data_IF_313692364512
#
_entry.id   IF_313692364512
#
_cell.length_a   1.000
_cell.length_b   1.000
_cell.length_c   1.000
_cell.angle_alpha   90.00
_cell.angle_beta   90.00
_cell.angle_gamma   90.00
#
_symmetry.space_group_name_H-M   'P 1'
#
loop_
_entity.id
_entity.type
_entity.pdbx_description
1 polymer ?
2 non-polymer ?
3 non-polymer ?
4 non-polymer ?
#
# COMPACT_ATOMS: atom_id res chain seq x y z
N UNK A 44 -5.70 -18.50 18.78
CA UNK A 44 -5.69 -19.87 18.28
C UNK A 44 -4.30 -20.47 18.37
N UNK A 45 -3.65 -20.65 17.22
CA UNK A 45 -2.29 -21.18 17.17
C UNK A 45 -1.29 -20.08 17.48
N UNK A 46 -0.01 -20.34 17.24
CA UNK A 46 1.03 -19.34 17.44
C UNK A 46 1.31 -18.52 16.18
N UNK A 47 1.55 -19.19 15.05
CA UNK A 47 1.75 -18.47 13.81
C UNK A 47 0.51 -17.71 13.40
N UNK A 48 -0.68 -18.24 13.71
CA UNK A 48 -1.89 -17.49 13.38
C UNK A 48 -2.14 -16.35 14.35
N UNK A 49 -1.71 -16.47 15.60
CA UNK A 49 -1.73 -15.31 16.48
C UNK A 49 -0.83 -14.21 15.97
N UNK A 50 0.37 -14.58 15.50
CA UNK A 50 1.23 -13.60 14.87
C UNK A 50 0.58 -13.01 13.63
N UNK A 51 -0.13 -13.82 12.84
CA UNK A 51 -0.84 -13.22 11.68
C UNK A 51 -1.78 -12.12 12.18
N UNK A 52 -2.73 -12.46 13.05
CA UNK A 52 -3.74 -11.46 13.51
C UNK A 52 -3.00 -10.20 13.99
N UNK A 53 -1.95 -10.33 14.81
CA UNK A 53 -1.26 -9.13 15.36
C UNK A 53 -0.56 -8.37 14.23
N UNK A 54 -0.15 -9.06 13.15
CA UNK A 54 0.37 -8.34 12.00
C UNK A 54 -0.75 -7.76 11.15
N UNK A 55 -1.88 -8.44 11.07
CA UNK A 55 -3.07 -7.89 10.41
C UNK A 55 -3.43 -6.55 11.04
N UNK A 56 -3.56 -6.51 12.36
CA UNK A 56 -3.91 -5.25 13.01
C UNK A 56 -2.80 -4.22 12.87
N UNK A 57 -1.54 -4.66 12.86
CA UNK A 57 -0.44 -3.72 12.67
C UNK A 57 -0.50 -3.02 11.33
N UNK A 58 -0.73 -3.79 10.27
CA UNK A 58 -0.81 -3.18 8.94
C UNK A 58 -2.09 -2.35 8.79
N UNK A 59 -3.19 -2.81 9.39
CA UNK A 59 -4.38 -1.97 9.46
C UNK A 59 -4.03 -0.60 10.03
N UNK A 60 -3.30 -0.57 11.15
CA UNK A 60 -2.96 0.71 11.77
C UNK A 60 -2.02 1.52 10.89
N UNK A 61 -1.07 0.86 10.23
CA UNK A 61 -0.10 1.61 9.45
C UNK A 61 -0.78 2.28 8.25
N UNK A 62 -1.74 1.60 7.62
CA UNK A 62 -2.45 2.24 6.53
C UNK A 62 -3.43 3.29 7.05
N UNK A 63 -3.97 3.08 8.26
CA UNK A 63 -4.78 4.11 8.88
C UNK A 63 -3.99 5.40 9.06
N UNK A 64 -2.75 5.28 9.53
CA UNK A 64 -1.93 6.46 9.74
C UNK A 64 -1.48 7.04 8.41
N UNK A 65 -1.52 6.24 7.34
CA UNK A 65 -1.19 6.78 6.03
C UNK A 65 -2.35 7.58 5.40
N UNK A 66 -3.60 7.21 5.66
CA UNK A 66 -4.74 7.84 4.98
C UNK A 66 -5.55 8.81 5.87
N UNK A 67 -5.39 8.74 7.19
CA UNK A 67 -6.12 9.66 8.05
C UNK A 67 -5.85 11.11 7.69
N UNK A 68 -4.62 11.43 7.26
CA UNK A 68 -4.38 12.79 6.79
C UNK A 68 -5.08 13.04 5.47
N UNK A 69 -5.11 12.05 4.58
CA UNK A 69 -5.77 12.23 3.30
C UNK A 69 -7.23 12.64 3.47
N UNK A 70 -7.82 12.36 4.63
CA UNK A 70 -9.17 12.90 4.94
C UNK A 70 -9.12 14.16 5.81
N UNK A 71 -8.30 14.16 6.86
CA UNK A 71 -8.23 15.31 7.75
C UNK A 71 -7.76 16.57 7.03
N UNK A 72 -7.14 16.44 5.87
CA UNK A 72 -6.70 17.61 5.12
C UNK A 72 -7.86 18.24 4.36
N UNK A 73 -8.80 17.44 3.85
CA UNK A 73 -9.97 18.02 3.23
C UNK A 73 -10.90 18.56 4.29
N UNK A 74 -10.79 18.10 5.54
CA UNK A 74 -11.50 18.78 6.62
C UNK A 74 -10.62 19.74 7.41
N UNK A 75 -9.42 20.05 6.92
CA UNK A 75 -8.48 20.87 7.66
C UNK A 75 -8.27 22.25 7.07
N UNK A 76 -8.14 22.35 5.74
CA UNK A 76 -7.83 23.63 5.13
C UNK A 76 -9.04 24.56 5.19
N UNK A 77 -8.76 25.86 5.11
CA UNK A 77 -9.78 26.90 5.14
C UNK A 77 -10.14 27.28 3.72
N UNK A 78 -11.44 27.33 3.43
CA UNK A 78 -11.92 27.66 2.09
C UNK A 78 -11.58 29.10 1.71
N UNK A 105 -15.70 22.39 15.79
CA UNK A 105 -14.88 23.14 14.84
C UNK A 105 -13.58 23.60 15.50
N UNK A 106 -12.47 23.08 15.01
CA UNK A 106 -11.15 23.47 15.48
C UNK A 106 -10.54 24.57 14.66
N UNK A 107 -9.22 24.53 14.54
CA UNK A 107 -8.51 25.51 13.73
C UNK A 107 -8.47 25.05 12.28
N UNK A 108 -8.42 26.02 11.37
CA UNK A 108 -8.38 25.76 9.93
C UNK A 108 -7.37 26.70 9.31
N UNK A 109 -6.28 26.14 8.79
CA UNK A 109 -5.21 26.94 8.23
C UNK A 109 -5.52 27.34 6.80
N UNK A 110 -4.78 28.32 6.30
CA UNK A 110 -4.94 28.85 4.94
C UNK A 110 -3.74 28.36 4.11
N UNK A 111 -3.92 27.24 3.43
CA UNK A 111 -2.89 26.66 2.59
C UNK A 111 -3.28 26.82 1.12
N UNK A 112 -2.32 27.24 0.29
CA UNK A 112 -2.61 27.86 -1.00
C UNK A 112 -2.62 26.80 -2.11
N UNK A 113 -3.41 25.75 -1.90
CA UNK A 113 -3.79 24.82 -2.97
C UNK A 113 -2.59 24.08 -3.57
N UNK A 114 -1.40 24.36 -3.06
CA UNK A 114 -0.20 23.59 -3.39
C UNK A 114 0.57 23.14 -2.17
N UNK A 115 0.50 23.86 -1.05
CA UNK A 115 0.96 23.34 0.22
C UNK A 115 0.33 21.99 0.52
N UNK A 116 -0.93 21.80 0.15
CA UNK A 116 -1.59 20.53 0.38
C UNK A 116 -0.93 19.41 -0.42
N UNK A 117 -0.40 19.72 -1.59
CA UNK A 117 0.32 18.71 -2.35
C UNK A 117 1.53 18.17 -1.59
N UNK A 118 2.34 19.07 -1.04
CA UNK A 118 3.52 18.65 -0.29
C UNK A 118 3.12 17.95 1.00
N UNK A 119 2.11 18.47 1.70
CA UNK A 119 1.68 17.85 2.95
C UNK A 119 1.14 16.45 2.70
N UNK A 120 0.51 16.23 1.55
CA UNK A 120 0.02 14.90 1.22
C UNK A 120 1.13 13.97 0.77
N UNK A 121 2.08 14.47 -0.02
CA UNK A 121 3.09 13.62 -0.63
C UNK A 121 4.50 13.68 -0.06
N UNK A 122 4.69 14.18 1.16
CA UNK A 122 6.00 14.06 1.79
C UNK A 122 6.16 12.75 2.55
N UNK A 123 5.05 12.19 3.02
CA UNK A 123 5.08 10.87 3.62
C UNK A 123 5.75 9.87 2.70
N UNK A 124 5.60 10.03 1.39
CA UNK A 124 6.19 9.06 0.48
C UNK A 124 7.66 9.33 0.20
N UNK A 125 8.12 10.57 0.36
CA UNK A 125 9.56 10.79 0.49
C UNK A 125 10.11 9.98 1.65
N UNK A 126 9.46 10.10 2.81
CA UNK A 126 9.90 9.33 3.97
C UNK A 126 9.83 7.83 3.73
N UNK A 127 8.84 7.39 2.95
CA UNK A 127 8.67 5.96 2.65
C UNK A 127 9.80 5.44 1.76
N UNK A 128 10.09 6.16 0.67
CA UNK A 128 11.12 5.72 -0.26
C UNK A 128 12.51 5.84 0.32
N UNK A 129 12.73 6.72 1.30
CA UNK A 129 14.05 6.82 1.90
C UNK A 129 14.47 5.48 2.51
N UNK A 130 13.55 4.86 3.26
CA UNK A 130 13.89 3.69 4.07
C UNK A 130 13.15 2.43 3.65
N UNK A 131 12.63 2.37 2.43
CA UNK A 131 12.11 1.09 1.93
C UNK A 131 13.15 -0.03 2.05
N UNK A 132 14.26 0.07 1.32
CA UNK A 132 15.24 -1.02 1.20
C UNK A 132 16.17 -1.14 2.40
N UNK A 133 16.77 -0.05 2.91
CA UNK A 133 17.51 -0.16 4.17
C UNK A 133 16.68 -0.81 5.27
N UNK A 134 15.35 -0.64 5.23
CA UNK A 134 14.50 -1.42 6.11
C UNK A 134 14.69 -2.90 5.92
N UNK A 135 14.78 -3.35 4.67
CA UNK A 135 15.01 -4.77 4.42
C UNK A 135 16.36 -5.25 4.94
N UNK A 136 17.40 -4.44 4.74
CA UNK A 136 18.71 -4.81 5.26
C UNK A 136 18.70 -4.92 6.78
N UNK A 137 18.21 -3.89 7.46
CA UNK A 137 18.16 -3.92 8.92
C UNK A 137 17.27 -5.04 9.43
N UNK A 138 16.22 -5.38 8.68
CA UNK A 138 15.35 -6.47 9.10
C UNK A 138 16.06 -7.81 9.02
N UNK A 139 16.76 -8.06 7.92
CA UNK A 139 17.57 -9.26 7.84
C UNK A 139 18.63 -9.29 8.93
N UNK A 140 19.12 -8.11 9.35
CA UNK A 140 20.18 -8.07 10.35
C UNK A 140 19.66 -8.37 11.75
N UNK A 141 18.74 -7.55 12.25
CA UNK A 141 18.37 -7.57 13.67
C UNK A 141 16.94 -8.07 13.87
N UNK A 142 16.46 -8.92 12.97
CA UNK A 142 15.14 -9.51 13.14
C UNK A 142 14.03 -8.59 12.68
N UNK A 143 12.81 -9.01 12.98
CA UNK A 143 11.64 -8.31 12.49
C UNK A 143 10.73 -7.75 13.54
N UNK A 144 10.67 -8.37 14.72
CA UNK A 144 9.74 -7.94 15.75
C UNK A 144 10.01 -6.50 16.18
N UNK A 145 11.22 -6.24 16.64
CA UNK A 145 11.54 -4.89 17.11
C UNK A 145 11.45 -3.88 15.98
N UNK A 146 11.86 -4.28 14.78
CA UNK A 146 11.83 -3.35 13.65
C UNK A 146 10.41 -2.92 13.33
N UNK A 147 9.50 -3.89 13.17
CA UNK A 147 8.11 -3.54 12.88
C UNK A 147 7.48 -2.80 14.03
N UNK A 148 7.71 -3.25 15.27
CA UNK A 148 7.13 -2.59 16.42
C UNK A 148 7.54 -1.13 16.50
N UNK A 149 8.82 -0.84 16.33
CA UNK A 149 9.26 0.55 16.41
C UNK A 149 8.91 1.35 15.17
N UNK A 150 8.84 0.71 14.00
CA UNK A 150 8.39 1.40 12.81
C UNK A 150 6.92 1.74 12.81
N UNK A 151 6.14 1.09 13.68
CA UNK A 151 4.75 1.48 13.83
C UNK A 151 4.61 2.43 15.02
N UNK A 152 5.45 2.27 16.04
CA UNK A 152 5.37 3.16 17.20
C UNK A 152 5.83 4.57 16.84
N UNK A 153 6.90 4.70 16.04
CA UNK A 153 7.31 6.02 15.59
C UNK A 153 6.21 6.73 14.85
N UNK A 154 5.51 6.01 13.97
CA UNK A 154 4.42 6.61 13.22
C UNK A 154 3.26 6.98 14.14
N UNK A 155 2.88 6.09 15.05
CA UNK A 155 1.74 6.34 15.92
C UNK A 155 2.08 7.26 17.08
N UNK A 156 3.33 7.71 17.18
CA UNK A 156 3.67 8.79 18.08
C UNK A 156 3.77 10.12 17.35
N UNK A 157 4.28 10.13 16.13
CA UNK A 157 4.27 11.36 15.35
C UNK A 157 2.85 11.74 14.93
N UNK A 158 1.96 10.77 14.81
CA UNK A 158 0.57 11.10 14.55
C UNK A 158 -0.07 11.77 15.76
N UNK A 159 0.37 11.44 16.96
CA UNK A 159 -0.10 12.15 18.14
C UNK A 159 0.33 13.62 18.13
N UNK A 160 1.37 13.95 17.37
CA UNK A 160 1.88 15.31 17.35
C UNK A 160 1.53 16.08 16.10
N UNK A 161 1.03 15.41 15.07
CA UNK A 161 0.58 16.12 13.86
C UNK A 161 -0.32 17.31 14.16
N UNK A 162 -1.30 17.24 15.07
CA UNK A 162 -2.07 18.46 15.38
C UNK A 162 -1.22 19.54 16.04
N UNK A 163 -0.15 19.16 16.73
CA UNK A 163 0.73 20.17 17.33
C UNK A 163 1.72 20.69 16.30
N UNK A 164 2.18 19.83 15.38
CA UNK A 164 3.09 20.28 14.35
C UNK A 164 2.40 21.08 13.27
N UNK A 165 1.07 21.03 13.21
CA UNK A 165 0.35 21.87 12.26
C UNK A 165 0.34 23.32 12.72
N UNK A 166 0.18 23.55 14.03
CA UNK A 166 0.20 24.92 14.55
C UNK A 166 1.56 25.58 14.36
N UNK A 167 2.63 24.80 14.37
CA UNK A 167 3.96 25.38 14.16
C UNK A 167 4.11 25.93 12.75
N UNK A 168 3.45 25.33 11.77
CA UNK A 168 3.53 25.82 10.42
C UNK A 168 3.40 24.69 9.42
N UNK A 169 4.17 24.79 8.34
CA UNK A 169 4.12 23.84 7.25
C UNK A 169 5.40 23.03 7.14
N UNK A 170 6.54 23.67 7.32
CA UNK A 170 7.81 22.98 7.36
C UNK A 170 7.84 21.86 8.38
N UNK A 171 7.48 22.17 9.63
CA UNK A 171 7.37 21.11 10.63
C UNK A 171 6.41 20.00 10.25
N UNK A 172 5.30 20.31 9.57
CA UNK A 172 4.36 19.26 9.20
C UNK A 172 4.94 18.37 8.12
N UNK A 173 5.64 18.94 7.14
CA UNK A 173 6.27 18.12 6.12
C UNK A 173 7.38 17.28 6.71
N UNK A 174 8.12 17.82 7.69
CA UNK A 174 9.16 17.03 8.35
C UNK A 174 8.54 15.89 9.15
N UNK A 175 7.44 16.18 9.85
CA UNK A 175 6.77 15.15 10.62
C UNK A 175 6.23 14.04 9.73
N UNK A 176 5.71 14.39 8.56
CA UNK A 176 5.24 13.34 7.67
C UNK A 176 6.38 12.60 6.99
N UNK A 177 7.51 13.26 6.76
CA UNK A 177 8.68 12.52 6.28
C UNK A 177 9.15 11.51 7.32
N UNK A 178 9.10 11.89 8.60
CA UNK A 178 9.45 10.94 9.65
C UNK A 178 8.43 9.82 9.74
N UNK A 179 7.15 10.13 9.54
CA UNK A 179 6.15 9.07 9.49
C UNK A 179 6.40 8.13 8.32
N UNK A 180 6.86 8.66 7.19
CA UNK A 180 7.22 7.80 6.08
C UNK A 180 8.42 6.92 6.40
N UNK A 181 9.41 7.49 7.08
CA UNK A 181 10.52 6.68 7.60
C UNK A 181 10.00 5.55 8.47
N UNK A 182 9.02 5.84 9.31
CA UNK A 182 8.47 4.80 10.19
C UNK A 182 7.72 3.73 9.43
N UNK A 183 6.93 4.12 8.44
CA UNK A 183 6.07 3.17 7.73
C UNK A 183 6.78 2.47 6.58
N UNK A 184 7.97 2.91 6.20
CA UNK A 184 8.66 2.21 5.14
C UNK A 184 9.37 0.96 5.56
N UNK A 185 9.39 0.66 6.86
CA UNK A 185 10.15 -0.44 7.41
C UNK A 185 9.23 -1.56 7.89
N UNK A 186 7.93 -1.43 7.68
CA UNK A 186 7.02 -2.46 8.17
C UNK A 186 7.08 -3.72 7.30
N UNK A 187 6.79 -3.61 6.01
CA UNK A 187 6.80 -4.78 5.15
C UNK A 187 8.17 -5.47 5.10
N UNK A 188 9.29 -4.77 4.93
CA UNK A 188 10.58 -5.47 4.90
C UNK A 188 10.89 -6.20 6.19
N UNK A 189 10.24 -5.85 7.30
CA UNK A 189 10.37 -6.59 8.54
C UNK A 189 9.40 -7.76 8.60
N UNK A 190 8.18 -7.55 8.12
CA UNK A 190 7.21 -8.65 8.09
C UNK A 190 7.70 -9.78 7.20
N UNK A 191 8.42 -9.46 6.12
CA UNK A 191 8.91 -10.53 5.27
C UNK A 191 9.98 -11.37 5.98
N UNK A 192 10.78 -10.76 6.83
CA UNK A 192 11.75 -11.54 7.61
C UNK A 192 11.04 -12.38 8.66
N UNK A 193 10.08 -11.79 9.36
CA UNK A 193 9.32 -12.54 10.34
C UNK A 193 8.65 -13.76 9.71
N UNK A 194 8.13 -13.60 8.49
CA UNK A 194 7.48 -14.72 7.82
C UNK A 194 8.46 -15.64 7.12
N UNK A 195 9.70 -15.20 6.90
CA UNK A 195 10.74 -16.15 6.50
C UNK A 195 11.21 -16.99 7.68
N UNK A 196 10.96 -16.52 8.90
CA UNK A 196 11.27 -17.31 10.09
C UNK A 196 10.10 -18.11 10.62
N UNK A 197 8.86 -17.73 10.30
CA UNK A 197 7.66 -18.32 10.88
C UNK A 197 6.87 -19.19 9.92
N UNK A 198 6.58 -18.70 8.73
CA UNK A 198 5.60 -19.33 7.87
C UNK A 198 6.14 -20.62 7.25
N UNK A 199 5.50 -21.76 7.47
CA UNK A 199 5.88 -22.98 6.77
C UNK A 199 5.57 -22.86 5.28
N UNK A 200 6.43 -23.43 4.42
CA UNK A 200 6.25 -23.22 2.98
C UNK A 200 4.87 -23.57 2.45
N UNK A 201 4.33 -24.72 2.81
CA UNK A 201 3.02 -25.15 2.30
C UNK A 201 1.86 -24.39 2.94
N UNK A 202 2.15 -23.37 3.75
CA UNK A 202 1.10 -22.53 4.32
C UNK A 202 1.49 -21.06 4.31
N UNK A 203 2.52 -20.68 3.56
CA UNK A 203 2.93 -19.28 3.52
C UNK A 203 1.86 -18.40 2.87
N UNK A 204 1.08 -18.98 1.95
CA UNK A 204 0.14 -18.19 1.18
C UNK A 204 -0.95 -17.61 2.07
N UNK A 205 -1.60 -18.44 2.88
CA UNK A 205 -2.68 -17.95 3.73
C UNK A 205 -2.16 -16.93 4.74
N UNK A 206 -0.97 -17.17 5.29
CA UNK A 206 -0.42 -16.27 6.29
C UNK A 206 -0.12 -14.89 5.69
N UNK A 207 0.58 -14.85 4.55
CA UNK A 207 0.81 -13.57 3.92
C UNK A 207 -0.49 -12.91 3.48
N UNK A 208 -1.46 -13.71 3.02
CA UNK A 208 -2.74 -13.15 2.61
C UNK A 208 -3.42 -12.43 3.77
N UNK A 209 -3.43 -13.04 4.94
CA UNK A 209 -4.01 -12.38 6.11
C UNK A 209 -3.22 -11.14 6.47
N UNK A 210 -1.88 -11.27 6.51
CA UNK A 210 -1.05 -10.18 6.98
C UNK A 210 -1.16 -8.95 6.10
N UNK A 211 -1.54 -9.11 4.84
CA UNK A 211 -1.70 -7.96 3.96
C UNK A 211 -3.14 -7.54 3.73
N UNK A 212 -4.09 -8.47 3.81
CA UNK A 212 -5.49 -8.07 3.92
C UNK A 212 -5.70 -7.17 5.13
N UNK A 213 -4.82 -7.29 6.13
CA UNK A 213 -4.81 -6.30 7.19
C UNK A 213 -4.67 -4.89 6.67
N UNK A 214 -3.66 -4.65 5.82
CA UNK A 214 -3.45 -3.32 5.29
C UNK A 214 -4.58 -2.90 4.36
N UNK A 215 -5.09 -3.85 3.57
CA UNK A 215 -6.19 -3.52 2.68
C UNK A 215 -7.43 -3.07 3.46
N UNK A 216 -7.81 -3.82 4.49
CA UNK A 216 -8.93 -3.39 5.33
C UNK A 216 -8.60 -2.12 6.09
N UNK A 217 -7.32 -1.86 6.37
CA UNK A 217 -6.96 -0.59 6.95
C UNK A 217 -7.31 0.57 6.04
N UNK A 218 -6.94 0.46 4.76
CA UNK A 218 -7.30 1.49 3.81
C UNK A 218 -8.82 1.59 3.65
N UNK A 219 -9.52 0.45 3.71
CA UNK A 219 -10.96 0.45 3.47
C UNK A 219 -11.72 1.10 4.63
N UNK A 220 -11.27 0.88 5.87
CA UNK A 220 -11.98 1.37 7.04
C UNK A 220 -11.46 2.70 7.55
N UNK A 221 -10.25 3.11 7.13
CA UNK A 221 -9.67 4.33 7.67
C UNK A 221 -10.32 5.59 7.13
N UNK A 222 -11.02 5.49 6.01
CA UNK A 222 -11.74 6.62 5.43
C UNK A 222 -13.07 6.87 6.12
N UNK A 223 -13.90 5.86 6.38
CA UNK A 223 -15.16 6.14 7.10
C UNK A 223 -14.94 6.63 8.52
N UNK A 224 -13.99 6.04 9.25
CA UNK A 224 -13.76 6.50 10.62
C UNK A 224 -13.22 7.92 10.64
N UNK A 225 -12.29 8.24 9.74
CA UNK A 225 -11.81 9.61 9.65
C UNK A 225 -12.95 10.56 9.29
N UNK A 226 -13.81 10.15 8.37
CA UNK A 226 -14.95 10.99 8.03
C UNK A 226 -15.87 11.24 9.20
N UNK A 227 -16.19 10.19 9.95
CA UNK A 227 -17.10 10.31 11.09
C UNK A 227 -16.50 11.19 12.17
N UNK A 228 -15.24 10.95 12.51
CA UNK A 228 -14.60 11.73 13.56
C UNK A 228 -14.35 13.16 13.12
N UNK A 229 -14.23 13.42 11.82
CA UNK A 229 -14.13 14.78 11.34
C UNK A 229 -15.49 15.48 11.24
N UNK A 230 -16.57 14.71 11.11
CA UNK A 230 -17.91 15.28 11.06
C UNK A 230 -18.43 15.61 12.46
N UNK A 231 -18.35 14.67 13.39
CA UNK A 231 -18.85 14.91 14.73
C UNK A 231 -17.84 15.58 15.64
N UNK A 232 -16.55 15.51 15.31
CA UNK A 232 -15.50 16.14 16.10
C UNK A 232 -14.54 16.83 15.14
N UNK A 233 -13.40 17.28 15.66
CA UNK A 233 -12.38 17.92 14.84
C UNK A 233 -11.54 16.88 14.11
N UNK A 234 -10.42 17.32 13.54
CA UNK A 234 -9.43 16.40 12.97
C UNK A 234 -8.36 16.02 13.98
N UNK A 235 -8.03 16.93 14.89
CA UNK A 235 -7.15 16.59 16.00
C UNK A 235 -7.61 15.32 16.70
N UNK A 236 -8.92 15.10 16.77
CA UNK A 236 -9.41 13.87 17.36
C UNK A 236 -9.11 12.67 16.48
N UNK A 237 -9.16 12.81 15.16
CA UNK A 237 -8.73 11.73 14.28
C UNK A 237 -7.30 11.33 14.60
N UNK A 238 -6.42 12.32 14.66
CA UNK A 238 -5.00 12.00 14.86
C UNK A 238 -4.76 11.39 16.24
N UNK A 239 -5.42 11.94 17.27
CA UNK A 239 -5.25 11.37 18.62
C UNK A 239 -5.77 9.95 18.68
N UNK A 240 -6.93 9.68 18.09
CA UNK A 240 -7.53 8.35 18.13
C UNK A 240 -6.63 7.34 17.44
N UNK A 241 -6.11 7.67 16.25
CA UNK A 241 -5.28 6.72 15.56
C UNK A 241 -3.92 6.54 16.24
N UNK A 242 -3.35 7.60 16.81
CA UNK A 242 -2.12 7.43 17.56
C UNK A 242 -2.29 6.55 18.78
N UNK A 243 -3.42 6.72 19.49
CA UNK A 243 -3.66 5.90 20.68
C UNK A 243 -3.87 4.45 20.31
N UNK A 244 -4.61 4.17 19.24
CA UNK A 244 -4.75 2.78 18.79
C UNK A 244 -3.38 2.21 18.41
N UNK A 245 -2.56 3.01 17.73
CA UNK A 245 -1.23 2.53 17.39
C UNK A 245 -0.40 2.16 18.60
N UNK A 246 -0.43 2.99 19.63
CA UNK A 246 0.35 2.72 20.83
C UNK A 246 -0.19 1.49 21.56
N UNK A 247 -1.51 1.35 21.64
CA UNK A 247 -2.09 0.17 22.29
C UNK A 247 -1.69 -1.10 21.57
N UNK A 248 -1.75 -1.10 20.23
CA UNK A 248 -1.33 -2.28 19.50
C UNK A 248 0.17 -2.52 19.64
N UNK A 249 0.96 -1.46 19.74
CA UNK A 249 2.39 -1.69 19.96
C UNK A 249 2.65 -2.34 21.29
N UNK A 250 1.87 -2.00 22.32
CA UNK A 250 2.00 -2.70 23.59
C UNK A 250 1.64 -4.18 23.43
N UNK A 251 0.52 -4.46 22.74
CA UNK A 251 0.16 -5.85 22.49
C UNK A 251 1.24 -6.59 21.71
N UNK A 252 1.91 -5.89 20.80
CA UNK A 252 2.87 -6.54 19.91
C UNK A 252 4.22 -6.73 20.58
N UNK A 253 4.55 -5.90 21.56
CA UNK A 253 5.75 -6.16 22.35
C UNK A 253 5.49 -7.27 23.35
N UNK A 254 4.27 -7.35 23.87
CA UNK A 254 3.99 -8.39 24.86
C UNK A 254 3.87 -9.77 24.22
N UNK A 255 3.14 -9.89 23.10
CA UNK A 255 2.80 -11.22 22.59
C UNK A 255 3.83 -11.78 21.60
N UNK A 256 4.04 -11.10 20.48
CA UNK A 256 4.73 -11.69 19.34
C UNK A 256 6.22 -11.73 19.60
N UNK A 257 6.86 -12.82 19.15
CA UNK A 257 8.30 -13.00 19.19
C UNK A 257 8.86 -13.03 17.77
N UNK A 258 10.17 -13.27 17.67
CA UNK A 258 10.90 -13.12 16.42
C UNK A 258 11.06 -14.42 15.65
N UNK A 259 10.99 -15.56 16.31
CA UNK A 259 11.38 -16.85 15.74
C UNK A 259 10.81 -17.96 16.64
N UNK A 260 10.26 -19.04 16.07
CA UNK A 260 9.63 -20.07 16.90
C UNK A 260 10.54 -20.59 18.00
N UNK A 261 11.85 -20.43 17.80
CA UNK A 261 12.79 -20.80 18.86
C UNK A 261 12.77 -19.81 20.00
N UNK A 262 12.57 -18.53 19.71
CA UNK A 262 12.56 -17.49 20.72
C UNK A 262 11.16 -17.12 21.19
N UNK A 263 10.18 -17.98 20.97
CA UNK A 263 8.82 -17.68 21.39
C UNK A 263 8.59 -18.24 22.79
N UNK A 264 7.81 -17.50 23.58
CA UNK A 264 7.72 -17.79 25.01
C UNK A 264 6.79 -18.96 25.32
N UNK A 265 5.59 -18.96 24.76
CA UNK A 265 4.56 -19.92 25.13
C UNK A 265 4.14 -20.81 23.97
N UNK A 266 5.00 -20.96 22.96
CA UNK A 266 4.71 -21.88 21.86
C UNK A 266 4.78 -23.32 22.38
N UNK A 267 4.10 -24.21 21.66
CA UNK A 267 4.03 -25.62 22.01
C UNK A 267 5.06 -26.41 21.23
N UNK A 268 5.44 -27.56 21.79
CA UNK A 268 6.48 -28.39 21.18
C UNK A 268 6.11 -28.81 19.78
N UNK A 269 4.91 -29.37 19.59
CA UNK A 269 4.56 -29.93 18.29
C UNK A 269 4.49 -28.87 17.21
N UNK A 270 3.99 -27.68 17.55
CA UNK A 270 3.92 -26.61 16.56
C UNK A 270 5.31 -26.13 16.17
N UNK A 271 6.18 -25.95 17.15
CA UNK A 271 7.55 -25.54 16.84
C UNK A 271 8.25 -26.59 15.99
N UNK A 272 8.02 -27.87 16.28
CA UNK A 272 8.64 -28.92 15.50
C UNK A 272 8.11 -28.93 14.07
N UNK A 273 6.81 -28.72 13.90
CA UNK A 273 6.26 -28.65 12.55
C UNK A 273 6.85 -27.49 11.76
N UNK A 274 6.85 -26.29 12.35
CA UNK A 274 7.38 -25.12 11.67
C UNK A 274 8.85 -25.33 11.32
N UNK A 275 9.64 -25.84 12.27
CA UNK A 275 11.07 -26.00 12.03
C UNK A 275 11.35 -27.10 11.03
N UNK A 276 10.56 -28.18 11.02
CA UNK A 276 10.79 -29.26 10.08
C UNK A 276 10.36 -28.89 8.67
N UNK A 277 9.47 -27.91 8.51
CA UNK A 277 9.18 -27.43 7.17
C UNK A 277 10.21 -26.40 6.70
N UNK A 278 10.52 -25.43 7.55
CA UNK A 278 11.54 -24.45 7.20
C UNK A 278 12.91 -25.09 7.06
N UNK A 279 13.11 -26.30 7.58
CA UNK A 279 14.36 -27.02 7.38
C UNK A 279 14.58 -27.29 5.89
N UNK A 280 13.59 -27.91 5.24
CA UNK A 280 13.61 -28.03 3.79
C UNK A 280 13.71 -26.67 3.12
N UNK A 281 12.88 -25.72 3.56
CA UNK A 281 12.85 -24.41 2.90
C UNK A 281 14.24 -23.77 2.84
N UNK A 282 14.95 -23.78 3.95
CA UNK A 282 16.29 -23.21 3.99
C UNK A 282 17.31 -24.09 3.27
N UNK A 283 17.17 -25.42 3.42
CA UNK A 283 18.14 -26.32 2.79
C UNK A 283 18.06 -26.28 1.27
N UNK A 284 16.94 -25.84 0.71
CA UNK A 284 16.83 -25.68 -0.73
C UNK A 284 17.33 -24.32 -1.21
N UNK A 285 17.90 -23.50 -0.32
CA UNK A 285 18.36 -22.17 -0.68
C UNK A 285 19.88 -22.14 -0.74
N UNK A 286 20.42 -21.64 -1.86
CA UNK A 286 21.86 -21.54 -2.06
C UNK A 286 22.31 -20.15 -2.48
N UNK A 287 21.51 -19.44 -3.27
CA UNK A 287 21.87 -18.13 -3.81
C UNK A 287 21.65 -17.00 -2.80
N UNK A 288 21.50 -17.32 -1.52
CA UNK A 288 21.24 -16.27 -0.53
C UNK A 288 22.38 -15.28 -0.39
N UNK A 289 23.64 -15.69 -0.14
CA UNK A 289 24.69 -14.70 0.16
C UNK A 289 24.98 -13.74 -0.97
N UNK A 290 25.33 -14.25 -2.15
CA UNK A 290 25.78 -13.40 -3.23
C UNK A 290 24.60 -12.74 -3.95
N UNK A 291 24.75 -11.46 -4.26
CA UNK A 291 23.70 -10.69 -4.93
C UNK A 291 24.22 -10.24 -6.29
N UNK A 292 23.50 -10.52 -7.38
CA UNK A 292 23.96 -10.11 -8.71
C UNK A 292 23.48 -8.73 -9.09
N UNK A 293 23.80 -8.30 -10.30
CA UNK A 293 23.22 -7.08 -10.86
C UNK A 293 21.84 -7.42 -11.43
N UNK A 294 20.93 -6.46 -11.35
CA UNK A 294 19.56 -6.70 -11.74
C UNK A 294 19.12 -5.77 -12.87
N UNK A 295 19.94 -5.66 -13.91
CA UNK A 295 19.65 -4.80 -15.05
C UNK A 295 18.96 -5.56 -16.19
N UNK A 296 18.21 -6.61 -15.87
CA UNK A 296 17.51 -7.36 -16.89
C UNK A 296 16.26 -6.62 -17.34
N UNK A 297 15.85 -6.90 -18.57
CA UNK A 297 14.68 -6.21 -19.14
C UNK A 297 13.37 -6.53 -18.43
N UNK A 298 13.04 -7.78 -18.09
CA UNK A 298 11.74 -8.02 -17.44
C UNK A 298 11.58 -7.36 -16.09
N UNK A 299 12.66 -7.20 -15.32
CA UNK A 299 12.55 -6.51 -14.05
C UNK A 299 12.17 -5.05 -14.24
N UNK A 300 12.76 -4.38 -15.24
CA UNK A 300 12.35 -3.02 -15.52
C UNK A 300 10.91 -2.96 -16.04
N UNK A 301 10.42 -4.03 -16.67
CA UNK A 301 9.01 -4.07 -17.05
C UNK A 301 8.12 -4.14 -15.82
N UNK A 302 8.46 -5.00 -14.87
CA UNK A 302 7.71 -5.05 -13.61
C UNK A 302 7.76 -3.68 -12.92
N UNK A 303 8.93 -3.03 -12.93
CA UNK A 303 9.09 -1.76 -12.26
C UNK A 303 8.23 -0.69 -12.93
N UNK A 304 8.24 -0.63 -14.26
CA UNK A 304 7.45 0.37 -14.96
C UNK A 304 5.96 0.12 -14.76
N UNK A 305 5.54 -1.14 -14.77
CA UNK A 305 4.13 -1.43 -14.54
C UNK A 305 3.71 -1.06 -13.12
N UNK A 306 4.56 -1.33 -12.14
CA UNK A 306 4.23 -0.97 -10.77
C UNK A 306 4.22 0.54 -10.59
N UNK A 307 5.13 1.25 -11.27
CA UNK A 307 5.13 2.70 -11.20
C UNK A 307 3.85 3.27 -11.82
N UNK A 308 3.48 2.77 -12.99
CA UNK A 308 2.30 3.28 -13.67
C UNK A 308 1.01 2.89 -12.98
N UNK A 309 1.02 1.84 -12.16
CA UNK A 309 -0.15 1.52 -11.36
C UNK A 309 -0.20 2.33 -10.07
N UNK A 310 0.95 2.48 -9.42
CA UNK A 310 1.00 3.25 -8.18
C UNK A 310 0.76 4.73 -8.42
N UNK A 311 1.04 5.24 -9.62
CA UNK A 311 0.69 6.62 -9.92
C UNK A 311 -0.80 6.84 -9.71
N UNK A 312 -1.64 6.08 -10.41
CA UNK A 312 -3.08 6.18 -10.25
C UNK A 312 -3.48 5.86 -8.82
N UNK A 313 -2.90 4.81 -8.23
CA UNK A 313 -3.32 4.40 -6.90
C UNK A 313 -3.07 5.50 -5.87
N UNK A 314 -1.87 6.06 -5.85
CA UNK A 314 -1.53 7.06 -4.85
C UNK A 314 -2.20 8.39 -5.14
N UNK A 315 -2.35 8.75 -6.41
CA UNK A 315 -3.11 9.96 -6.72
C UNK A 315 -4.53 9.85 -6.18
N UNK A 316 -5.18 8.70 -6.36
CA UNK A 316 -6.51 8.54 -5.80
C UNK A 316 -6.46 8.52 -4.27
N UNK A 317 -5.52 7.77 -3.70
CA UNK A 317 -5.43 7.66 -2.24
C UNK A 317 -5.28 9.00 -1.58
N UNK A 318 -4.52 9.92 -2.18
CA UNK A 318 -4.25 11.20 -1.57
C UNK A 318 -5.12 12.33 -2.10
N UNK A 319 -5.94 12.10 -3.13
CA UNK A 319 -6.76 13.19 -3.63
C UNK A 319 -8.20 12.77 -3.96
N UNK A 320 -8.68 11.68 -3.37
CA UNK A 320 -10.09 11.35 -3.58
C UNK A 320 -10.99 12.18 -2.68
N UNK A 321 -10.72 12.31 -1.38
CA UNK A 321 -11.58 13.17 -0.55
C UNK A 321 -11.59 14.62 -1.02
N UNK A 322 -10.44 15.15 -1.41
CA UNK A 322 -10.41 16.50 -1.98
C UNK A 322 -11.31 16.60 -3.19
N UNK A 323 -11.28 15.58 -4.06
CA UNK A 323 -12.15 15.59 -5.22
C UNK A 323 -13.61 15.59 -4.81
N UNK A 324 -13.99 14.69 -3.90
CA UNK A 324 -15.40 14.58 -3.53
C UNK A 324 -15.89 15.80 -2.78
N UNK A 325 -15.01 16.58 -2.16
CA UNK A 325 -15.45 17.80 -1.50
C UNK A 325 -15.40 19.03 -2.40
N UNK A 326 -14.59 19.02 -3.46
CA UNK A 326 -14.50 20.18 -4.34
C UNK A 326 -15.37 20.03 -5.58
N UNK A 327 -15.16 18.98 -6.37
CA UNK A 327 -15.91 18.84 -7.62
C UNK A 327 -17.29 18.27 -7.37
N UNK A 328 -17.37 17.07 -6.81
CA UNK A 328 -18.66 16.43 -6.61
C UNK A 328 -19.51 17.11 -5.54
N UNK A 329 -18.92 17.99 -4.73
CA UNK A 329 -19.64 18.76 -3.73
C UNK A 329 -20.38 17.84 -2.74
N UNK A 330 -19.60 17.07 -2.00
CA UNK A 330 -20.14 16.16 -0.98
C UNK A 330 -19.88 16.73 0.41
N UNK A 331 -20.39 16.02 1.40
CA UNK A 331 -20.14 16.34 2.80
C UNK A 331 -18.76 15.80 3.18
N UNK A 332 -18.46 15.72 4.47
CA UNK A 332 -17.22 15.09 4.91
C UNK A 332 -17.50 13.65 5.30
N UNK A 333 -18.68 13.40 5.89
CA UNK A 333 -19.05 12.05 6.29
C UNK A 333 -19.27 11.16 5.07
N UNK A 334 -20.17 11.58 4.18
CA UNK A 334 -20.35 10.85 2.93
C UNK A 334 -19.07 10.85 2.10
N UNK A 335 -18.23 11.87 2.32
CA UNK A 335 -16.91 11.89 1.63
C UNK A 335 -16.13 10.66 2.08
N UNK A 336 -16.03 10.44 3.39
CA UNK A 336 -15.34 9.26 3.89
C UNK A 336 -15.95 7.96 3.39
N UNK A 337 -17.28 7.87 3.45
CA UNK A 337 -17.93 6.60 3.11
C UNK A 337 -17.74 6.25 1.63
N UNK A 338 -18.12 7.17 0.73
CA UNK A 338 -18.00 6.92 -0.70
C UNK A 338 -16.60 7.11 -1.23
N UNK A 339 -15.65 7.33 -0.31
CA UNK A 339 -14.22 7.36 -0.70
C UNK A 339 -13.65 6.01 -0.27
N UNK A 340 -14.27 5.36 0.74
CA UNK A 340 -13.85 4.04 1.16
C UNK A 340 -14.37 2.98 0.20
N UNK A 341 -15.65 3.07 -0.18
CA UNK A 341 -16.27 2.10 -1.08
C UNK A 341 -15.38 1.72 -2.27
N UNK A 342 -14.68 2.67 -2.90
CA UNK A 342 -13.71 2.28 -3.94
C UNK A 342 -12.70 1.23 -3.52
N UNK A 343 -12.03 1.41 -2.37
CA UNK A 343 -11.03 0.43 -1.96
C UNK A 343 -11.64 -0.85 -1.44
N UNK A 344 -12.86 -0.82 -0.93
CA UNK A 344 -13.57 -2.05 -0.61
C UNK A 344 -13.80 -2.88 -1.87
N UNK A 345 -14.27 -2.22 -2.93
CA UNK A 345 -14.37 -2.90 -4.21
C UNK A 345 -13.04 -3.44 -4.69
N UNK A 346 -11.98 -2.65 -4.54
CA UNK A 346 -10.66 -3.10 -4.97
C UNK A 346 -10.23 -4.35 -4.21
N UNK A 347 -10.50 -4.41 -2.91
CA UNK A 347 -10.12 -5.57 -2.11
C UNK A 347 -10.91 -6.81 -2.52
N UNK A 348 -12.23 -6.67 -2.62
CA UNK A 348 -13.05 -7.80 -3.06
C UNK A 348 -12.59 -8.30 -4.42
N UNK A 349 -12.25 -7.38 -5.32
CA UNK A 349 -11.82 -7.78 -6.65
C UNK A 349 -10.45 -8.43 -6.62
N UNK A 350 -9.57 -8.00 -5.71
CA UNK A 350 -8.26 -8.65 -5.60
C UNK A 350 -8.42 -10.09 -5.13
N UNK A 351 -9.31 -10.32 -4.17
CA UNK A 351 -9.55 -11.69 -3.71
C UNK A 351 -10.11 -12.55 -4.84
N UNK A 352 -11.20 -12.07 -5.48
CA UNK A 352 -11.82 -12.84 -6.54
C UNK A 352 -10.89 -13.02 -7.73
N UNK A 353 -9.98 -12.07 -7.95
CA UNK A 353 -9.02 -12.18 -9.04
C UNK A 353 -7.92 -13.18 -8.74
N UNK A 354 -7.49 -13.27 -7.48
CA UNK A 354 -6.62 -14.36 -7.10
C UNK A 354 -7.27 -15.71 -7.35
N UNK A 355 -8.54 -15.85 -6.96
CA UNK A 355 -9.25 -17.10 -7.21
C UNK A 355 -9.33 -17.41 -8.70
N UNK A 356 -9.70 -16.41 -9.51
CA UNK A 356 -9.84 -16.61 -10.94
C UNK A 356 -8.50 -16.91 -11.61
N UNK A 357 -7.41 -16.30 -11.13
CA UNK A 357 -6.10 -16.59 -11.69
C UNK A 357 -5.67 -18.01 -11.37
N UNK A 358 -5.88 -18.45 -10.13
CA UNK A 358 -5.60 -19.84 -9.78
C UNK A 358 -6.39 -20.78 -10.68
N UNK A 359 -7.69 -20.51 -10.85
CA UNK A 359 -8.54 -21.37 -11.67
C UNK A 359 -8.06 -21.40 -13.12
N UNK A 360 -7.75 -20.23 -13.68
CA UNK A 360 -7.37 -20.15 -15.09
C UNK A 360 -6.00 -20.79 -15.33
N UNK A 361 -5.09 -20.69 -14.37
CA UNK A 361 -3.81 -21.37 -14.51
C UNK A 361 -3.92 -22.87 -14.26
N UNK A 362 -4.94 -23.31 -13.51
CA UNK A 362 -5.14 -24.74 -13.32
C UNK A 362 -5.75 -25.38 -14.56
N UNK A 363 -6.90 -24.85 -15.02
CA UNK A 363 -7.59 -25.51 -16.13
C UNK A 363 -6.87 -25.31 -17.46
N UNK A 364 -6.20 -24.17 -17.64
CA UNK A 364 -5.48 -23.87 -18.88
C UNK A 364 -4.06 -23.45 -18.55
N UNK A 365 -3.15 -23.69 -19.48
CA UNK A 365 -1.74 -23.41 -19.25
C UNK A 365 -1.41 -21.94 -19.51
N UNK A 366 -1.59 -21.49 -20.76
CA UNK A 366 -1.26 -20.13 -21.19
C UNK A 366 0.20 -19.77 -20.90
N UNK A 367 1.05 -20.78 -20.69
CA UNK A 367 2.49 -20.61 -20.48
C UNK A 367 2.82 -19.73 -19.27
N UNK A 368 1.83 -19.48 -18.41
CA UNK A 368 2.02 -18.79 -17.12
C UNK A 368 2.38 -17.32 -17.36
N UNK A 369 2.57 -16.94 -18.62
CA UNK A 369 2.90 -15.57 -19.00
C UNK A 369 1.77 -14.85 -19.70
N UNK A 370 1.01 -15.56 -20.55
CA UNK A 370 -0.16 -14.96 -21.17
C UNK A 370 -1.17 -14.52 -20.11
N UNK A 371 -1.32 -15.31 -19.05
CA UNK A 371 -2.21 -14.92 -17.96
C UNK A 371 -1.69 -13.66 -17.28
N UNK A 372 -0.38 -13.56 -17.08
CA UNK A 372 0.20 -12.36 -16.47
C UNK A 372 -0.11 -11.13 -17.31
N UNK A 373 0.21 -11.18 -18.60
CA UNK A 373 0.01 -10.01 -19.44
C UNK A 373 -1.48 -9.69 -19.61
N UNK A 374 -2.34 -10.70 -19.64
CA UNK A 374 -3.78 -10.44 -19.79
C UNK A 374 -4.32 -9.77 -18.53
N UNK A 375 -3.95 -10.27 -17.36
CA UNK A 375 -4.42 -9.66 -16.13
C UNK A 375 -3.84 -8.27 -15.94
N UNK A 376 -2.59 -8.04 -16.37
CA UNK A 376 -2.04 -6.70 -16.31
C UNK A 376 -2.79 -5.76 -17.23
N UNK A 377 -3.02 -6.19 -18.47
CA UNK A 377 -3.80 -5.37 -19.41
C UNK A 377 -5.14 -4.99 -18.80
N UNK A 378 -5.88 -5.96 -18.27
CA UNK A 378 -7.18 -5.67 -17.68
C UNK A 378 -7.03 -4.71 -16.52
N UNK A 379 -6.30 -5.12 -15.49
CA UNK A 379 -6.20 -4.34 -14.26
C UNK A 379 -5.47 -3.02 -14.40
N UNK A 380 -4.91 -2.71 -15.57
CA UNK A 380 -4.29 -1.42 -15.77
C UNK A 380 -4.97 -0.56 -16.83
N UNK A 381 -5.80 -1.14 -17.70
CA UNK A 381 -6.54 -0.38 -18.68
C UNK A 381 -7.98 -0.10 -18.22
N UNK A 382 -8.63 -1.10 -17.61
CA UNK A 382 -9.93 -0.89 -17.02
C UNK A 382 -9.95 0.34 -16.13
N UNK A 383 -9.01 0.42 -15.18
CA UNK A 383 -8.89 1.67 -14.40
C UNK A 383 -8.71 2.90 -15.25
N UNK A 384 -7.89 2.83 -16.30
CA UNK A 384 -7.65 4.00 -17.14
C UNK A 384 -8.94 4.45 -17.84
N UNK A 385 -9.65 3.51 -18.46
CA UNK A 385 -10.84 3.90 -19.23
C UNK A 385 -11.96 4.34 -18.30
N UNK A 386 -12.14 3.67 -17.16
CA UNK A 386 -13.19 4.11 -16.25
C UNK A 386 -12.81 5.40 -15.53
N UNK A 387 -11.52 5.72 -15.45
CA UNK A 387 -11.11 7.00 -14.87
C UNK A 387 -11.33 8.13 -15.85
N UNK A 388 -11.01 7.92 -17.13
CA UNK A 388 -11.41 8.88 -18.15
C UNK A 388 -12.91 9.09 -18.13
N UNK A 389 -13.68 8.02 -17.91
CA UNK A 389 -15.13 8.15 -17.84
C UNK A 389 -15.55 8.98 -16.62
N UNK A 390 -14.98 8.67 -15.45
CA UNK A 390 -15.30 9.44 -14.25
C UNK A 390 -14.94 10.91 -14.39
N UNK A 391 -13.90 11.21 -15.16
CA UNK A 391 -13.54 12.59 -15.41
C UNK A 391 -14.48 13.27 -16.37
N UNK A 392 -14.86 12.56 -17.44
CA UNK A 392 -15.69 13.14 -18.47
C UNK A 392 -17.02 13.64 -17.90
N UNK A 393 -17.79 12.75 -17.30
CA UNK A 393 -19.05 13.16 -16.69
C UNK A 393 -18.77 13.62 -15.26
N UNK A 394 -18.39 14.89 -15.12
CA UNK A 394 -18.10 15.45 -13.81
C UNK A 394 -19.29 16.18 -13.25
N UNK A 395 -19.11 16.71 -12.04
CA UNK A 395 -20.13 17.49 -11.33
C UNK A 395 -21.44 16.72 -11.20
N UNK A 396 -21.38 15.39 -11.27
CA UNK A 396 -22.55 14.54 -11.17
C UNK A 396 -22.38 13.64 -9.95
N UNK A 397 -23.43 13.59 -9.12
CA UNK A 397 -23.38 12.86 -7.86
C UNK A 397 -23.08 11.38 -8.05
N UNK A 398 -23.99 10.66 -8.72
CA UNK A 398 -23.95 9.20 -8.69
C UNK A 398 -22.98 8.64 -9.72
N UNK A 399 -23.09 9.06 -10.98
CA UNK A 399 -22.33 8.40 -12.04
C UNK A 399 -20.83 8.57 -11.87
N UNK A 400 -20.40 9.74 -11.38
CA UNK A 400 -18.97 9.98 -11.22
C UNK A 400 -18.38 9.07 -10.15
N UNK A 401 -19.04 8.96 -8.99
CA UNK A 401 -18.51 8.08 -7.95
C UNK A 401 -18.64 6.62 -8.36
N UNK A 402 -19.65 6.28 -9.17
CA UNK A 402 -19.75 4.92 -9.67
C UNK A 402 -18.60 4.58 -10.59
N UNK A 403 -18.28 5.48 -11.52
CA UNK A 403 -17.15 5.24 -12.41
C UNK A 403 -15.84 5.21 -11.65
N UNK A 404 -15.68 6.03 -10.61
CA UNK A 404 -14.46 5.98 -9.81
C UNK A 404 -14.35 4.64 -9.08
N UNK A 405 -15.46 4.19 -8.48
CA UNK A 405 -15.45 2.92 -7.77
C UNK A 405 -15.09 1.77 -8.72
N UNK A 406 -15.66 1.77 -9.92
CA UNK A 406 -15.32 0.72 -10.87
C UNK A 406 -13.88 0.85 -11.34
N UNK A 407 -13.41 2.09 -11.52
CA UNK A 407 -12.05 2.30 -12.01
C UNK A 407 -11.01 1.75 -11.05
N UNK A 408 -11.21 1.98 -9.75
CA UNK A 408 -10.26 1.42 -8.80
C UNK A 408 -10.62 0.01 -8.35
N UNK A 409 -11.82 -0.47 -8.67
CA UNK A 409 -12.16 -1.86 -8.42
C UNK A 409 -11.54 -2.76 -9.46
N UNK A 410 -11.35 -2.27 -10.67
CA UNK A 410 -10.67 -3.08 -11.67
C UNK A 410 -9.18 -3.12 -11.45
N UNK A 411 -8.70 -2.73 -10.28
CA UNK A 411 -7.28 -2.81 -9.96
C UNK A 411 -6.84 -4.09 -9.31
N UNK A 412 -7.78 -4.91 -8.81
CA UNK A 412 -7.40 -6.18 -8.22
C UNK A 412 -6.82 -7.14 -9.23
N UNK A 413 -7.35 -7.12 -10.46
CA UNK A 413 -6.76 -7.90 -11.54
C UNK A 413 -5.27 -7.63 -11.67
N UNK A 414 -4.91 -6.36 -11.85
CA UNK A 414 -3.51 -5.97 -11.92
C UNK A 414 -2.78 -6.42 -10.66
N UNK A 415 -3.32 -6.09 -9.49
CA UNK A 415 -2.64 -6.41 -8.24
C UNK A 415 -2.22 -7.87 -8.20
N UNK A 416 -3.20 -8.78 -8.22
CA UNK A 416 -2.85 -10.20 -8.17
C UNK A 416 -2.00 -10.63 -9.36
N UNK A 417 -2.57 -10.57 -10.56
CA UNK A 417 -1.94 -11.16 -11.73
C UNK A 417 -0.70 -10.45 -12.21
N UNK A 418 -0.23 -9.43 -11.51
CA UNK A 418 1.04 -8.81 -11.86
C UNK A 418 2.00 -8.74 -10.69
N UNK A 419 1.51 -8.50 -9.46
CA UNK A 419 2.40 -8.52 -8.31
C UNK A 419 2.74 -9.95 -7.89
N UNK A 420 2.17 -10.96 -8.56
CA UNK A 420 2.76 -12.29 -8.44
C UNK A 420 3.78 -12.58 -9.53
N UNK A 421 3.93 -11.68 -10.49
CA UNK A 421 4.99 -11.84 -11.48
C UNK A 421 6.37 -11.66 -10.89
N UNK A 422 6.49 -10.96 -9.76
CA UNK A 422 7.81 -10.85 -9.12
C UNK A 422 8.22 -12.16 -8.48
N UNK A 423 7.24 -12.92 -7.97
CA UNK A 423 7.53 -14.28 -7.53
C UNK A 423 7.86 -15.18 -8.71
N UNK A 424 7.12 -15.03 -9.80
CA UNK A 424 7.31 -15.96 -10.92
C UNK A 424 8.56 -15.67 -11.76
N UNK A 425 9.08 -14.45 -11.75
CA UNK A 425 10.20 -14.13 -12.63
C UNK A 425 11.50 -14.70 -12.08
N UNK A 426 11.73 -14.60 -10.78
CA UNK A 426 12.98 -15.02 -10.17
C UNK A 426 12.75 -15.40 -8.71
N UNK A 427 12.20 -16.58 -8.44
CA UNK A 427 11.95 -16.99 -7.06
C UNK A 427 13.25 -17.05 -6.26
N UNK A 428 13.08 -17.12 -4.93
CA UNK A 428 14.17 -17.08 -3.96
C UNK A 428 14.84 -15.72 -3.92
N UNK A 429 14.40 -14.80 -4.79
CA UNK A 429 14.86 -13.42 -4.81
C UNK A 429 13.68 -12.46 -4.63
N UNK A 430 12.67 -12.88 -3.88
CA UNK A 430 11.47 -12.06 -3.72
C UNK A 430 11.79 -10.74 -3.04
N UNK A 431 12.55 -10.79 -1.96
CA UNK A 431 12.86 -9.56 -1.22
C UNK A 431 13.64 -8.56 -2.04
N UNK A 432 14.64 -9.02 -2.78
CA UNK A 432 15.48 -8.12 -3.55
C UNK A 432 14.67 -7.43 -4.64
N UNK A 433 13.92 -8.21 -5.43
CA UNK A 433 13.15 -7.63 -6.52
C UNK A 433 12.03 -6.73 -5.98
N UNK A 434 11.42 -7.12 -4.86
CA UNK A 434 10.40 -6.28 -4.26
C UNK A 434 10.98 -4.96 -3.78
N UNK A 435 12.21 -4.99 -3.26
CA UNK A 435 12.86 -3.76 -2.86
C UNK A 435 13.18 -2.86 -4.05
N UNK A 436 13.64 -3.46 -5.15
CA UNK A 436 13.93 -2.67 -6.34
C UNK A 436 12.65 -2.12 -6.97
N UNK A 437 11.52 -2.78 -6.75
CA UNK A 437 10.26 -2.32 -7.33
C UNK A 437 9.55 -1.29 -6.46
N UNK A 438 9.57 -1.46 -5.14
CA UNK A 438 8.73 -0.64 -4.28
C UNK A 438 9.18 0.81 -4.24
N UNK A 439 10.49 1.06 -4.33
CA UNK A 439 10.95 2.44 -4.32
C UNK A 439 10.59 3.15 -5.63
N UNK A 440 10.91 2.50 -6.76
CA UNK A 440 10.62 3.08 -8.06
C UNK A 440 9.14 3.07 -8.39
N UNK A 441 8.30 2.50 -7.52
CA UNK A 441 6.87 2.69 -7.63
C UNK A 441 6.29 3.51 -6.48
N UNK A 442 7.11 3.87 -5.49
CA UNK A 442 6.71 4.85 -4.50
C UNK A 442 7.00 6.26 -4.97
N UNK A 443 7.94 6.42 -5.90
CA UNK A 443 8.18 7.71 -6.56
C UNK A 443 6.87 8.44 -6.90
N UNK A 444 5.84 7.76 -7.43
CA UNK A 444 4.56 8.44 -7.62
C UNK A 444 4.01 9.04 -6.35
N UNK A 445 4.22 8.43 -5.19
CA UNK A 445 3.77 9.05 -3.97
C UNK A 445 4.40 10.41 -3.72
N UNK A 446 5.62 10.62 -4.23
CA UNK A 446 6.27 11.90 -4.06
C UNK A 446 5.85 12.89 -5.12
N UNK A 447 5.65 12.42 -6.35
CA UNK A 447 5.35 13.33 -7.47
C UNK A 447 3.86 13.59 -7.59
N UNK A 448 3.08 12.54 -7.80
CA UNK A 448 1.68 12.61 -8.15
C UNK A 448 0.83 13.62 -7.41
N UNK A 449 0.79 13.56 -6.08
CA UNK A 449 -0.02 14.55 -5.35
C UNK A 449 0.40 15.98 -5.62
N UNK A 450 1.70 16.26 -5.66
CA UNK A 450 2.16 17.63 -5.94
C UNK A 450 1.70 18.08 -7.32
N UNK A 451 1.87 17.21 -8.32
CA UNK A 451 1.49 17.57 -9.69
C UNK A 451 0.00 17.76 -9.80
N UNK A 452 -0.79 16.87 -9.21
CA UNK A 452 -2.23 16.93 -9.35
C UNK A 452 -2.87 18.02 -8.50
N UNK A 453 -2.15 18.54 -7.49
CA UNK A 453 -2.65 19.71 -6.77
C UNK A 453 -2.11 21.01 -7.34
N UNK A 454 -1.01 20.97 -8.10
CA UNK A 454 -0.52 22.16 -8.75
C UNK A 454 -1.17 22.40 -10.10
N UNK A 455 -1.71 21.35 -10.73
CA UNK A 455 -2.42 21.52 -11.99
C UNK A 455 -3.82 22.09 -11.77
N UNK A 456 -4.40 21.88 -10.59
CA UNK A 456 -5.76 22.32 -10.28
C UNK A 456 -5.73 23.24 -9.06
N UNK A 457 -5.21 24.46 -9.21
CA UNK A 457 -5.24 25.39 -8.06
C UNK A 457 -6.65 25.83 -7.71
N UNK A 458 -7.50 26.01 -8.70
CA UNK A 458 -8.92 26.29 -8.51
C UNK A 458 -9.73 25.16 -9.12
N UNK A 459 -10.44 24.42 -8.27
CA UNK A 459 -11.06 23.16 -8.67
C UNK A 459 -12.13 23.38 -9.73
N UNK A 460 -11.88 22.91 -10.94
CA UNK A 460 -12.85 22.93 -12.02
C UNK A 460 -12.84 21.56 -12.70
N UNK A 461 -13.98 21.21 -13.31
CA UNK A 461 -14.11 19.89 -13.92
C UNK A 461 -13.03 19.66 -14.97
N UNK A 462 -12.65 20.70 -15.72
CA UNK A 462 -11.57 20.55 -16.69
C UNK A 462 -10.22 20.40 -16.01
N UNK A 463 -10.00 21.14 -14.93
CA UNK A 463 -8.77 21.01 -14.17
C UNK A 463 -8.57 19.58 -13.70
N UNK A 464 -9.62 18.95 -13.17
CA UNK A 464 -9.49 17.58 -12.70
C UNK A 464 -9.54 16.56 -13.83
N UNK A 465 -10.18 16.89 -14.96
CA UNK A 465 -10.09 16.04 -16.13
C UNK A 465 -8.65 15.98 -16.65
N UNK A 466 -7.90 17.07 -16.51
CA UNK A 466 -6.48 17.02 -16.83
C UNK A 466 -5.75 15.95 -16.02
N UNK A 467 -5.97 15.96 -14.70
CA UNK A 467 -5.31 15.00 -13.82
C UNK A 467 -5.72 13.57 -14.18
N UNK A 468 -7.02 13.36 -14.38
CA UNK A 468 -7.50 12.02 -14.69
C UNK A 468 -6.96 11.54 -16.04
N UNK A 469 -6.86 12.44 -17.01
CA UNK A 469 -6.31 12.07 -18.32
C UNK A 469 -4.85 11.67 -18.19
N UNK A 470 -4.07 12.45 -17.42
CA UNK A 470 -2.67 12.12 -17.22
C UNK A 470 -2.52 10.75 -16.57
N UNK A 471 -3.33 10.50 -15.54
CA UNK A 471 -3.24 9.22 -14.84
C UNK A 471 -3.61 8.06 -15.76
N UNK A 472 -4.65 8.23 -16.58
CA UNK A 472 -5.07 7.15 -17.47
C UNK A 472 -4.04 6.92 -18.57
N UNK A 473 -3.42 7.98 -19.08
CA UNK A 473 -2.37 7.81 -20.08
C UNK A 473 -1.18 7.07 -19.48
N UNK A 474 -0.80 7.41 -18.25
CA UNK A 474 0.28 6.68 -17.57
C UNK A 474 -0.10 5.21 -17.42
N UNK A 475 -1.36 4.93 -17.07
CA UNK A 475 -1.80 3.55 -16.94
C UNK A 475 -1.67 2.80 -18.26
N UNK A 476 -2.12 3.41 -19.35
CA UNK A 476 -2.04 2.74 -20.65
C UNK A 476 -0.59 2.50 -21.04
N UNK A 477 0.28 3.48 -20.84
CA UNK A 477 1.70 3.31 -21.17
C UNK A 477 2.33 2.21 -20.34
N UNK A 478 2.02 2.16 -19.05
CA UNK A 478 2.57 1.11 -18.21
C UNK A 478 2.09 -0.27 -18.62
N UNK A 479 0.80 -0.38 -18.95
CA UNK A 479 0.27 -1.66 -19.41
C UNK A 479 0.96 -2.12 -20.69
N UNK A 480 1.14 -1.21 -21.65
CA UNK A 480 1.81 -1.57 -22.89
C UNK A 480 3.25 -2.01 -22.60
N UNK A 481 3.98 -1.21 -21.82
CA UNK A 481 5.38 -1.51 -21.55
C UNK A 481 5.53 -2.84 -20.80
N UNK A 482 4.57 -3.18 -19.95
CA UNK A 482 4.66 -4.46 -19.25
C UNK A 482 4.36 -5.62 -20.21
N UNK A 483 3.21 -5.57 -20.88
CA UNK A 483 2.85 -6.68 -21.75
C UNK A 483 3.82 -6.88 -22.90
N UNK A 484 4.64 -5.86 -23.21
CA UNK A 484 5.61 -6.04 -24.27
C UNK A 484 6.79 -6.88 -23.81
N UNK A 485 7.56 -6.38 -22.85
CA UNK A 485 8.77 -7.07 -22.36
C UNK A 485 8.47 -7.82 -21.06
N UNK A 486 7.62 -8.83 -21.13
CA UNK A 486 7.25 -9.62 -19.96
C UNK A 486 7.80 -11.03 -20.10
N UNK A 487 8.57 -11.46 -19.11
CA UNK A 487 9.06 -12.84 -19.01
C UNK A 487 8.60 -13.43 -17.69
N UNK A 488 8.44 -14.76 -17.66
CA UNK A 488 7.82 -15.38 -16.51
C UNK A 488 8.43 -16.65 -15.97
N UNK A 489 9.45 -17.22 -16.63
CA UNK A 489 10.07 -18.44 -16.15
C UNK A 489 11.31 -18.18 -15.31
N UNK A 490 12.35 -17.62 -15.93
CA UNK A 490 13.58 -17.28 -15.21
C UNK A 490 14.42 -16.41 -16.14
N UNK A 491 15.31 -15.60 -15.55
CA UNK A 491 16.15 -14.70 -16.34
C UNK A 491 17.63 -15.05 -16.22
N UNK A 492 17.94 -16.34 -16.08
CA UNK A 492 19.30 -16.87 -16.22
C UNK A 492 20.24 -16.42 -15.10
N UNK A 493 19.78 -15.59 -14.18
CA UNK A 493 20.57 -15.21 -13.01
C UNK A 493 19.84 -15.52 -11.70
N UNK A 494 18.83 -16.37 -11.72
CA UNK A 494 18.11 -16.76 -10.52
C UNK A 494 18.37 -18.20 -10.11
N UNK A 495 19.07 -18.98 -10.94
CA UNK A 495 19.32 -20.39 -10.63
C UNK A 495 20.38 -20.51 -9.56
N UNK A 496 20.16 -21.40 -8.61
CA UNK A 496 21.13 -21.65 -7.54
C UNK A 496 22.17 -22.68 -7.98
X LIG B 1 -1.16 -4.87 0.23
X LIG B 1 -1.27 -3.70 0.28
X LIG B 1 -2.39 -5.74 0.02
X LIG C 1 0.13 -5.50 0.35
X LIG C 1 1.33 -4.73 0.54
X LIG C 1 2.47 -5.50 -0.11
X LIG C 1 3.56 -5.46 0.32
X LIG C 1 1.52 -4.53 2.05
X LIG C 1 2.84 -3.94 2.53
X LIG C 1 3.06 -2.71 2.58
X LIG C 1 3.74 -4.72 2.89
X LIG D 1 2.22 -6.29 -1.31
X LIG D 1 3.30 -7.02 -1.95
X LIG D 1 3.43 -6.64 -3.42
X LIG D 1 2.49 -6.90 -4.21
X LIG D 1 3.00 -8.51 -1.87
X LIG D 1 4.24 -9.35 -1.61
X LIG D 1 4.02 -10.82 -1.97
X LIG D 1 2.87 -11.32 -1.83
X LIG D 1 4.96 -11.51 -2.40
X LIG D 1 4.46 -6.07 -3.84
#
# INVERSE_FOLDING_TARGET
>A
MDYKDDDDKRSPVRDLARNDGEESTDRTPLLPGAPRAEAAPVCCSARYNLAILAFFGFFIVYALRVNLSVALVDMVDSNTTLEDNRTSKACPEHSAPIKVHHNQTGKKYQWDAETQGWILGSFFYGYIITQIPGGYVASKIGGKMLLGFGILGTAVLTLFTPIAADLGVGPLIVLRALEGLGEGVTFPAMHAMWSSWAPPLERSKLLSISYAGAQLGTVISLPLSGIICYYMNWTYVFYFFGTIGIFWFLLWIWLVSDTPQKHKRISHYEKEYILSSLRNQLSSQKSVPWVPILKSLPLWAIVVAHFSYNWTFYTLLTLLPTYMKEILRFNVQENGFLSSLPYLGSWLCMILSGQAADNLRAKWNFSTLCVRRIFSLIGMIGPAVFLVAAGFIGCDYSLAVAFLTISTTLGGFCSSGFSINHLDIAPSYAGILLGITNTFATIPGMVGPVIAKSLTPDNTVGEWQTVFYIAAAINVFGAIFFTLFAKGEVQNWALNDHHGHRH
>B hetero
1 ACE C O CH3
>C hetero
1 ASP N CA C O CB CG OD1 OD2
>D hetero
1 GLU N CA C O CB CG CD OE1 OE2 OXT
#
